data_IF_510480030521
#
_entry.id   IF_510480030521
#
_cell.length_a   1.000
_cell.length_b   1.000
_cell.length_c   1.000
_cell.angle_alpha   90.00
_cell.angle_beta   90.00
_cell.angle_gamma   90.00
#
_symmetry.space_group_name_H-M   'P 1'
#
loop_
_entity.id
_entity.type
_entity.pdbx_description
1 polymer ?
#
# COMPACT_ATOMS: atom_id res chain seq x y z
N UNK A 1 -10.39 -4.47 18.10
CA UNK A 1 -9.27 -3.30 19.40
C UNK A 1 -8.30 -2.65 18.70
N UNK A 2 -8.25 -3.72 17.35
CA UNK A 2 -6.83 -3.06 16.47
C UNK A 2 -7.28 -1.40 15.56
N UNK A 3 -8.65 -2.07 15.31
CA UNK A 3 -9.62 -0.39 14.58
C UNK A 3 -9.20 0.77 14.91
N UNK A 4 -9.11 0.68 16.82
CA UNK A 4 -9.01 2.14 17.62
C UNK A 4 -7.92 2.11 17.16
N UNK A 5 -6.70 1.47 17.25
CA UNK A 5 -5.16 1.49 17.16
C UNK A 5 -5.02 2.09 15.73
N UNK A 6 -5.53 1.88 15.12
CA UNK A 6 -5.64 2.87 13.44
C UNK A 6 -5.94 4.07 13.34
N UNK A 7 -7.44 4.40 13.83
CA UNK A 7 -7.48 5.41 13.99
C UNK A 7 -6.98 6.35 15.07
N UNK A 8 -6.25 5.70 16.26
CA UNK A 8 -5.39 7.04 16.79
C UNK A 8 -4.42 7.20 15.90
N UNK A 9 -3.56 6.06 15.20
CA UNK A 9 -2.15 6.53 14.70
C UNK A 9 -2.34 7.53 13.29
N UNK A 10 -3.81 7.34 12.83
CA UNK A 10 -4.41 7.74 11.96
C UNK A 10 -4.08 10.05 12.14
N UNK A 11 -4.76 9.81 13.38
CA UNK A 11 -4.49 11.30 14.00
C UNK A 11 -2.98 11.30 14.09
N UNK A 12 -2.13 11.14 14.21
CA UNK A 12 -0.48 11.20 14.89
C UNK A 12 -0.09 11.14 13.48
N UNK A 13 -0.26 10.92 11.99
CA UNK A 13 0.51 10.86 11.02
C UNK A 13 1.22 12.15 10.06
N UNK A 14 0.55 13.03 10.32
CA UNK A 14 0.73 14.71 10.46
C UNK A 14 2.41 14.67 11.00
N UNK A 15 2.78 14.22 11.84
CA UNK A 15 4.06 14.29 12.84
C UNK A 15 5.37 13.26 12.20
N UNK A 16 4.62 12.11 10.90
CA UNK A 16 5.29 11.10 10.72
C UNK A 16 6.68 11.88 9.82
N UNK A 17 7.60 11.31 9.62
CA UNK A 17 8.49 11.33 8.40
C UNK A 17 8.38 10.43 7.16
N UNK A 18 8.01 9.37 7.32
CA UNK A 18 7.40 8.21 6.40
C UNK A 18 5.82 7.86 7.13
N UNK A 19 4.88 8.87 6.52
CA UNK A 19 3.48 8.37 7.21
C UNK A 19 3.03 7.41 6.18
N UNK A 20 2.92 6.40 6.68
CA UNK A 20 2.81 4.87 5.92
C UNK A 20 2.42 3.82 7.58
N UNK A 21 1.47 3.21 6.79
CA UNK A 21 0.94 2.17 7.73
C UNK A 21 0.34 1.23 6.47
N UNK A 22 0.85 -0.13 7.05
CA UNK A 22 0.23 -1.53 6.60
C UNK A 22 -0.56 -2.30 7.54
N UNK A 23 -1.53 -2.24 7.06
CA UNK A 23 -2.52 -3.45 7.30
C UNK A 23 -2.35 -4.47 7.02
N UNK A 24 -2.08 -5.59 7.68
CA UNK A 24 -2.10 -7.03 7.92
C UNK A 24 -3.42 -7.63 8.07
N UNK A 25 -3.84 -8.80 7.31
CA UNK A 25 -5.04 -9.71 7.89
C UNK A 25 -4.37 -10.50 8.61
N UNK A 26 -5.19 -10.41 9.94
CA UNK A 26 -5.45 -11.95 10.79
C UNK A 26 -6.75 -12.95 9.82
N UNK A 27 -6.02 -14.11 10.01
CA UNK A 27 -6.28 -15.09 9.28
C UNK A 27 -7.92 -15.07 9.46
N UNK A 28 -9.00 -14.17 10.60
CA UNK A 28 -10.18 -14.29 10.13
C UNK A 28 -10.93 -13.49 9.61
N UNK A 29 -9.87 -12.28 8.39
CA UNK A 29 -10.68 -11.88 7.77
C UNK A 29 -9.96 -11.58 6.88
N UNK A 30 -10.87 -11.08 5.46
CA UNK A 30 -10.37 -11.04 4.23
C UNK A 30 -9.58 -9.65 4.21
N UNK A 31 -8.78 -9.20 3.32
CA UNK A 31 -8.07 -7.51 2.63
C UNK A 31 -9.18 -6.72 2.02
N UNK A 32 -10.28 -7.25 1.78
CA UNK A 32 -11.53 -6.66 0.76
C UNK A 32 -12.28 -6.25 2.04
N UNK A 33 -13.00 -6.79 3.58
CA UNK A 33 -13.61 -6.34 4.44
C UNK A 33 -13.09 -5.52 5.21
N UNK A 34 -11.57 -5.62 5.44
CA UNK A 34 -10.64 -4.74 6.37
C UNK A 34 -10.97 -3.93 5.72
N UNK A 35 -10.70 -3.12 4.38
CA UNK A 35 -10.94 -2.02 3.72
C UNK A 35 -12.05 -1.58 3.61
N UNK A 36 -12.91 -2.32 3.81
CA UNK A 36 -14.34 -1.53 3.16
C UNK A 36 -14.80 -1.17 5.25
N UNK A 37 -13.95 -1.82 6.29
CA UNK A 37 -14.35 -1.24 7.42
C UNK A 37 -13.19 -0.02 7.29
N UNK A 38 -12.34 0.00 7.00
CA UNK A 38 -11.46 1.15 7.11
C UNK A 38 -12.26 2.36 6.39
N UNK A 39 -12.32 1.98 5.48
CA UNK A 39 -12.95 3.00 4.04
C UNK A 39 -14.12 4.41 5.45
N UNK A 40 -14.98 3.58 6.03
CA UNK A 40 -16.05 4.09 7.04
C UNK A 40 -15.37 5.03 8.02
N UNK A 41 -14.32 4.78 8.24
CA UNK A 41 -13.41 5.40 9.84
C UNK A 41 -13.52 6.82 9.58
N UNK A 42 -13.12 7.57 8.32
CA UNK A 42 -12.96 8.75 8.40
C UNK A 42 -13.37 9.09 6.56
N UNK A 43 -13.92 10.44 6.92
CA UNK A 43 -14.42 11.11 5.44
C UNK A 43 -13.36 11.45 4.71
N UNK A 44 -11.72 11.58 5.49
CA UNK A 44 -10.93 11.78 4.43
C UNK A 44 -10.14 10.81 3.62
N UNK A 45 -10.76 9.17 4.29
CA UNK A 45 -10.09 8.35 3.57
C UNK A 45 -10.86 8.07 1.88
N UNK A 46 -9.64 8.23 1.18
CA UNK A 46 -10.31 7.87 -0.02
C UNK A 46 -9.66 6.66 -0.31
N UNK A 47 -10.39 5.39 -1.20
CA UNK A 47 -10.12 4.63 -1.36
C UNK A 47 -9.49 4.32 -3.00
N UNK A 48 -8.84 3.66 -2.82
CA UNK A 48 -7.34 3.75 -4.12
C UNK A 48 -7.32 1.97 -4.49
N UNK A 49 -7.83 1.50 -5.83
CA UNK A 49 -7.64 0.32 -6.53
C UNK A 49 -6.69 0.45 -7.21
N UNK A 50 -5.09 0.05 -6.89
CA UNK A 50 -4.05 0.34 -7.41
C UNK A 50 -3.83 -0.56 -8.80
N UNK A 51 -3.70 -2.33 -8.60
CA UNK A 51 -3.89 -2.10 -9.74
C UNK A 51 -5.02 -2.20 -10.80
N UNK A 52 -6.04 -1.26 -10.96
CA UNK A 52 -7.20 -0.94 -11.85
C UNK A 52 -6.34 0.37 -12.29
N UNK A 53 -6.19 1.02 -11.71
CA UNK A 53 -5.20 2.70 -12.39
C UNK A 53 -3.70 2.15 -13.17
N UNK A 54 -2.94 1.07 -12.67
CA UNK A 54 -2.04 0.22 -13.29
C UNK A 54 -2.70 0.16 -14.83
N UNK A 55 -3.15 -0.96 -14.59
CA UNK A 55 -4.02 -1.71 -15.60
C UNK A 55 -4.84 -0.95 -16.79
N UNK A 56 -5.04 0.32 -16.48
CA UNK A 56 -5.87 1.19 -17.11
C UNK A 56 -4.74 2.41 -17.94
N UNK A 57 -3.51 2.55 -17.18
CA UNK A 57 -2.54 3.18 -17.25
C UNK A 57 -1.44 2.52 -18.28
N UNK A 58 -1.17 1.68 -18.09
CA UNK A 58 -0.31 0.99 -18.87
C UNK A 58 -0.94 0.18 -19.90
N UNK A 59 -1.51 0.07 -20.47
CA UNK A 59 -2.34 -0.80 -21.98
C UNK A 59 -1.59 -0.29 -23.01
N UNK A 60 -0.87 0.66 -23.10
CA UNK A 60 -0.47 1.23 -24.76
C UNK A 60 1.18 1.82 -24.20
N UNK A 61 1.41 1.61 -22.90
CA UNK A 61 3.09 1.46 -22.80
C UNK A 61 3.74 0.48 -22.67
N UNK A 62 5.44 0.71 -23.54
CA UNK A 62 6.18 -0.57 -23.44
C UNK A 62 6.81 -0.51 -21.80
N UNK A 63 6.84 -2.33 -21.37
CA UNK A 63 7.70 -2.66 -20.72
C UNK A 63 8.62 -2.07 -19.90
N UNK A 64 9.46 -1.54 -21.00
CA UNK A 64 10.81 -0.89 -20.82
C UNK A 64 10.39 0.17 -19.89
N UNK A 65 9.27 1.37 -19.85
CA UNK A 65 9.16 2.51 -19.34
C UNK A 65 8.35 2.16 -18.47
N UNK A 66 7.70 1.19 -17.84
CA UNK A 66 6.57 0.95 -16.40
C UNK A 66 7.06 1.40 -15.33
N UNK A 67 8.83 0.94 -14.95
CA UNK A 67 8.69 1.80 -13.27
C UNK A 67 8.71 3.20 -13.57
N UNK A 68 8.74 4.29 -15.18
CA UNK A 68 9.28 5.35 -14.63
C UNK A 68 7.55 6.10 -14.86
N UNK A 69 6.27 5.34 -15.94
CA UNK A 69 5.37 5.67 -15.72
C UNK A 69 4.34 5.47 -14.48
N UNK A 70 4.57 4.36 -13.57
CA UNK A 70 4.33 3.78 -12.08
C UNK A 70 4.75 4.64 -10.96
N UNK A 71 6.22 5.28 -11.51
CA UNK A 71 6.07 6.27 -10.55
C UNK A 71 5.41 7.95 -10.19
N UNK A 72 5.50 8.24 -12.04
CA UNK A 72 4.66 9.31 -12.41
C UNK A 72 3.02 9.24 -11.95
N UNK A 73 2.57 8.24 -12.65
CA UNK A 73 1.07 8.20 -12.09
C UNK A 73 0.80 8.04 -10.55
N UNK A 74 1.96 7.52 -9.47
CA UNK A 74 1.46 7.02 -8.34
C UNK A 74 1.68 8.71 -7.98
N UNK A 75 2.35 9.46 -8.11
CA UNK A 75 2.84 10.99 -7.40
C UNK A 75 1.31 11.94 -7.65
N UNK A 76 1.23 11.63 -9.16
CA UNK A 76 -0.36 12.35 -9.52
C UNK A 76 -1.54 12.09 -8.74
N UNK A 77 -1.64 10.91 -8.52
CA UNK A 77 -2.40 9.94 -7.52
C UNK A 77 -2.50 10.79 -6.44
N UNK A 78 -1.30 10.59 -6.03
CA UNK A 78 -1.20 10.75 -4.39
C UNK A 78 -0.70 12.56 -4.11
N UNK A 79 -1.33 13.44 -4.44
CA UNK A 79 -1.04 14.66 -4.34
C UNK A 79 -1.63 15.66 -3.46
N UNK A 80 -2.64 15.16 -3.31
CA UNK A 80 -3.23 15.70 -1.90
C UNK A 80 -3.14 15.50 -0.24
N UNK A 81 -2.21 16.24 0.58
CA UNK A 81 -1.94 15.89 1.66
C UNK A 81 -2.96 15.61 2.62
N UNK A 82 -4.19 16.07 2.90
CA UNK A 82 -5.18 16.25 3.49
C UNK A 82 -6.14 15.34 3.55
N UNK A 83 -6.16 14.46 2.52
CA UNK A 83 -6.45 12.85 2.03
C UNK A 83 -5.61 11.47 3.01
N UNK A 84 -5.99 10.81 3.40
CA UNK A 84 -5.78 9.81 3.68
C UNK A 84 -5.96 8.48 2.78
N UNK A 85 -4.81 8.18 1.80
CA UNK A 85 -4.94 7.07 0.81
C UNK A 85 -5.07 5.90 1.25
N UNK A 86 -6.05 4.77 1.20
CA UNK A 86 -6.60 3.85 1.41
C UNK A 86 -5.89 2.77 0.11
N UNK A 87 -4.85 2.51 -0.10
CA UNK A 87 -4.56 1.55 -1.23
C UNK A 87 -4.88 0.15 -1.05
N UNK A 88 -5.99 -0.49 -1.54
CA UNK A 88 -6.20 -1.70 -1.73
C UNK A 88 -5.45 -1.97 -3.35
N UNK A 89 -5.80 -3.86 -3.40
CA UNK A 89 -4.83 -4.14 -4.30
C UNK A 89 -4.24 -3.88 -4.95
N UNK A 90 -2.42 -4.29 -4.43
CA UNK A 90 -1.37 -3.69 -4.93
C UNK A 90 -0.47 -4.98 -5.75
N UNK A 91 -0.80 -5.66 -5.78
CA UNK A 91 -0.78 -7.17 -6.57
C UNK A 91 0.11 -6.44 -7.62
N UNK A 92 -0.19 -5.84 -8.48
CA UNK A 92 0.32 -5.57 -9.89
C UNK A 92 1.85 -4.33 -9.70
N UNK A 93 2.39 -4.45 -8.12
CA UNK A 93 3.48 -3.79 -7.91
C UNK A 93 4.59 -4.93 -7.82
N UNK A 94 3.98 -6.24 -7.71
CA UNK A 94 4.96 -7.23 -7.64
C UNK A 94 5.31 -7.92 -8.55
N UNK A 95 4.26 -7.68 -9.46
CA UNK A 95 4.87 -8.06 -11.07
C UNK A 95 6.24 -8.17 -11.33
N UNK A 96 7.12 -8.51 -11.98
CA UNK A 96 8.49 -8.94 -12.41
C UNK A 96 8.52 -8.10 -13.34
N UNK A 97 7.43 -7.82 -14.18
CA UNK A 97 7.62 -6.80 -15.45
C UNK A 97 7.55 -5.38 -15.24
N UNK A 98 7.01 -5.45 -13.75
CA UNK A 98 6.76 -3.24 -13.60
C UNK A 98 8.55 -3.45 -13.23
N UNK A 99 9.09 -4.02 -12.97
CA UNK A 99 10.48 -3.59 -12.38
C UNK A 99 10.98 -2.50 -11.34
N UNK A 100 10.06 -2.39 -10.54
CA UNK A 100 9.76 -1.64 -9.16
C UNK A 100 10.25 -1.90 -7.93
N UNK A 101 10.83 -1.73 -6.96
CA UNK A 101 10.55 -1.96 -5.23
C UNK A 101 9.33 -1.56 -4.72
N UNK A 102 7.97 -1.98 -4.63
CA UNK A 102 6.95 -2.08 -4.25
C UNK A 102 7.19 -1.08 -2.80
N UNK A 103 7.97 -1.43 -2.27
CA UNK A 103 7.85 -0.45 -0.38
C UNK A 103 8.74 0.30 -0.70
N UNK A 104 9.68 0.82 -1.87
CA UNK A 104 10.38 1.58 -1.57
C UNK A 104 9.08 2.86 -2.66
N UNK A 105 8.49 2.03 -3.19
CA UNK A 105 7.97 3.36 -4.00
C UNK A 105 6.83 3.84 -2.76
N UNK A 106 5.89 3.11 -2.35
CA UNK A 106 5.35 3.27 -0.85
C UNK A 106 6.12 4.19 -0.28
N UNK A 107 7.05 4.02 0.27
CA UNK A 107 8.22 4.79 1.41
C UNK A 107 8.40 6.22 0.67
N UNK A 108 8.53 6.22 -0.35
CA UNK A 108 8.68 7.77 -1.28
C UNK A 108 7.13 8.43 -1.49
N UNK A 109 5.89 7.52 -2.16
CA UNK A 109 4.64 8.79 -1.79
C UNK A 109 4.32 9.27 -0.23
N UNK A 110 4.78 8.14 0.63
CA UNK A 110 4.44 8.39 2.43
C UNK A 110 5.39 10.04 3.09
N UNK A 111 6.38 9.73 2.14
CA UNK A 111 6.90 11.15 2.65
C UNK A 111 5.88 12.38 2.55
N UNK A 112 5.03 12.47 1.72
CA UNK A 112 4.11 13.92 1.08
C UNK A 112 2.51 13.86 1.66
N UNK A 113 2.44 12.50 1.50
CA UNK A 113 0.83 11.56 1.17
C UNK A 113 0.69 10.88 2.58
N UNK A 114 -0.81 10.68 3.52
CA UNK A 114 -0.21 9.84 4.47
C UNK A 114 -1.38 8.44 3.54
N UNK A 115 -0.95 6.83 3.91
CA UNK A 115 -0.94 6.51 3.13
C UNK A 115 -1.37 4.90 4.19
N UNK A 116 -1.88 4.18 3.98
CA UNK A 116 -2.79 3.36 4.77
C UNK A 116 -2.79 1.90 3.98
N UNK A 117 -2.27 0.93 3.61
CA UNK A 117 -2.12 0.00 2.54
C UNK A 117 -2.46 -1.44 3.16
N UNK A 118 -3.78 -1.90 2.51
CA UNK A 118 -3.95 -3.57 2.90
C UNK A 118 -2.79 -3.98 1.51
N UNK A 119 -2.21 -4.76 3.07
CA UNK A 119 -0.78 -5.57 2.61
C UNK A 119 -1.90 -6.72 2.06
N UNK A 120 -1.40 -7.22 1.01
CA UNK A 120 -2.36 -8.23 0.56
C UNK A 120 -1.29 -9.97 0.94
N UNK A 121 -0.28 -9.64 0.94
CA UNK A 121 0.59 -10.70 2.13
C UNK A 121 0.81 -10.93 3.66
N UNK A 122 1.04 -11.86 4.15
CA UNK A 122 1.36 -12.11 5.33
C UNK A 122 2.48 -10.90 6.24
N UNK A 123 1.96 -10.30 7.15
CA UNK A 123 3.37 -9.93 8.40
C UNK A 123 3.81 -11.30 9.10
N UNK A 124 4.81 -11.67 9.18
CA UNK A 124 5.78 -12.85 9.96
C UNK A 124 6.97 -12.68 10.00
N UNK A 125 7.66 -12.71 11.88
CA UNK A 125 8.99 -12.70 11.58
C UNK A 125 9.38 -11.43 11.71
N UNK A 126 8.70 -10.06 12.03
CA UNK A 126 9.03 -8.80 11.60
C UNK A 126 9.17 -8.53 10.21
N UNK A 127 8.81 -9.17 9.02
CA UNK A 127 8.97 -8.71 7.70
C UNK A 127 7.44 -8.71 6.96
N UNK A 128 7.14 -7.91 6.02
CA UNK A 128 6.05 -7.85 4.83
C UNK A 128 6.56 -9.61 3.99
N UNK A 129 6.21 -10.15 3.65
CA UNK A 129 5.89 -11.36 2.91
C UNK A 129 4.80 -11.52 1.76
N UNK A 130 5.04 -11.63 0.66
CA UNK A 130 3.78 -11.53 -0.62
C UNK A 130 4.35 -12.57 -1.43
N UNK A 131 3.29 -13.28 -1.90
CA UNK A 131 2.99 -15.10 -2.47
C UNK A 131 4.13 -15.73 -1.69
N UNK A 132 4.09 -16.97 -1.82
CA UNK A 132 4.78 -18.12 -2.04
C UNK A 132 6.20 -18.13 -2.25
N UNK A 133 7.21 -18.79 -1.65
CA UNK A 133 8.66 -18.64 -1.88
C UNK A 133 8.42 -19.93 -3.28
N UNK A 134 9.27 -19.33 -4.47
CA UNK A 134 9.03 -19.72 -5.28
C UNK A 134 8.29 -19.12 -6.78
N UNK A 135 7.76 -18.50 -5.99
CA UNK A 135 6.75 -17.53 -6.93
C UNK A 135 7.57 -16.79 -7.73
N UNK A 136 7.24 -16.24 -8.99
CA UNK A 136 7.96 -15.18 -9.35
C UNK A 136 7.63 -13.74 -8.91
N UNK A 137 6.19 -13.58 -8.55
CA UNK A 137 5.89 -12.50 -7.49
C UNK A 137 6.43 -12.39 -6.33
N UNK A 138 7.50 -13.50 -5.65
CA UNK A 138 7.86 -13.63 -4.46
C UNK A 138 8.35 -12.47 -4.14
N UNK A 139 8.08 -11.70 -2.97
CA UNK A 139 8.79 -10.54 -1.84
C UNK A 139 8.37 -10.92 -0.84
N UNK A 140 9.96 -10.14 -0.02
CA UNK A 140 10.29 -10.51 1.16
C UNK A 140 10.81 -9.04 1.92
N UNK A 141 10.35 -8.28 2.52
CA UNK A 141 11.07 -7.07 3.17
C UNK A 141 10.96 -7.14 4.95
N UNK A 142 11.81 -6.88 5.45
CA UNK A 142 12.56 -7.05 6.95
C UNK A 142 12.77 -5.64 7.17
N UNK A 143 13.11 -4.54 6.12
CA UNK A 143 13.54 -3.36 6.24
C UNK A 143 12.88 -2.74 5.29
N UNK A 144 11.63 -1.96 5.85
CA UNK A 144 10.87 -0.93 5.54
C UNK A 144 10.38 0.57 6.55
N UNK A 145 9.80 1.60 6.00
CA UNK A 145 9.55 2.25 6.80
C UNK A 145 7.75 2.57 7.32
N UNK A 146 7.65 3.08 8.17
CA UNK A 146 6.32 3.21 8.78
C UNK A 146 5.50 2.34 9.84
N UNK A 147 4.36 1.94 9.80
CA UNK A 147 3.83 1.30 11.08
C UNK A 147 3.27 0.18 10.62
N UNK A 148 3.08 -1.38 11.36
CA UNK A 148 2.29 -2.33 10.82
C UNK A 148 1.19 -2.65 11.75
N UNK A 149 -0.04 -2.87 11.70
CA UNK A 149 -1.59 -3.24 12.49
C UNK A 149 -1.89 -4.27 11.44
N UNK A 150 -2.11 -5.24 12.98
CA UNK A 150 -2.47 -6.51 12.74
C UNK A 150 -3.97 -6.22 12.77
N UNK A 151 -5.21 -6.56 11.77
CA UNK A 151 -6.57 -7.17 12.17
C UNK A 151 -7.03 -8.11 11.82
#
# INVERSE_FOLDING_TARGET
MDLYILEKEMALMHNWWHKLIFICASNELGTIEIGEKIATLNEDIYTVNLNLIMSETLVNISEEKYPLYVEEVTRETFDNPFKIYLLQHIDVLFDPVIKINPIRLLENISKKSKLIVIWPGEYKNNQLVYAQEGHPEYFLSGSFEGKVILI
#
